data_IF_618115555224
#
_entry.id   IF_618115555224
#
_cell.length_a   1.000
_cell.length_b   1.000
_cell.length_c   1.000
_cell.angle_alpha   90.00
_cell.angle_beta   90.00
_cell.angle_gamma   90.00
#
_symmetry.space_group_name_H-M   'P 1'
#
loop_
_entity.id
_entity.type
_entity.pdbx_description
1 polymer ?
#
# COMPACT_ATOMS: atom_id res chain seq x y z
N UNK A 1 -9.60 1.70 13.24
CA UNK A 1 -9.24 0.33 11.91
C UNK A 1 -8.07 0.96 11.42
N UNK A 2 -6.53 -0.20 11.83
CA UNK A 2 -5.78 0.35 10.68
C UNK A 2 -6.10 0.46 8.64
N UNK A 3 -5.71 0.93 8.35
CA UNK A 3 -5.94 0.75 6.63
C UNK A 3 -6.79 0.50 5.37
N UNK A 4 -7.94 1.01 5.89
CA UNK A 4 -9.17 1.16 4.59
C UNK A 4 -8.55 1.62 3.72
N UNK A 5 -8.33 1.13 2.49
CA UNK A 5 -7.62 0.94 1.08
C UNK A 5 -8.80 1.76 0.45
N UNK A 6 -8.98 2.91 -0.35
CA UNK A 6 -10.18 3.62 -0.77
C UNK A 6 -9.51 3.72 -2.63
N UNK A 7 -10.47 3.49 -3.46
CA UNK A 7 -9.84 2.84 -5.13
C UNK A 7 -8.16 2.99 -5.24
N UNK A 8 -7.67 1.56 -4.65
CA UNK A 8 -6.27 1.11 -4.97
C UNK A 8 -5.99 1.59 -6.23
N UNK A 9 -4.92 1.03 -7.25
CA UNK A 9 -5.05 1.19 -8.33
C UNK A 9 -3.70 0.69 -8.92
N UNK A 10 -2.82 0.01 -7.72
CA UNK A 10 -1.65 -0.72 -8.27
C UNK A 10 -0.82 -1.21 -6.70
N UNK A 11 -0.32 -2.28 -7.04
CA UNK A 11 0.58 -2.90 -5.83
C UNK A 11 2.20 -3.05 -5.94
N UNK A 12 3.25 -2.92 -5.40
CA UNK A 12 4.67 -3.22 -5.96
C UNK A 12 5.62 -3.88 -4.90
N UNK A 13 6.35 -4.38 -4.97
CA UNK A 13 7.33 -5.38 -3.58
C UNK A 13 8.53 -4.54 -3.88
N UNK A 14 9.62 -4.56 -3.13
CA UNK A 14 10.66 -3.73 -2.70
C UNK A 14 11.71 -5.54 -2.67
N UNK A 15 12.46 -4.44 -2.37
CA UNK A 15 14.03 -5.79 -1.87
C UNK A 15 13.55 -6.46 -0.92
N UNK A 16 13.24 -6.13 -0.08
CA UNK A 16 13.20 -6.58 1.52
C UNK A 16 11.66 -7.17 1.80
N UNK A 17 11.08 -7.30 0.55
CA UNK A 17 9.22 -7.67 0.24
C UNK A 17 8.42 -7.02 1.02
N UNK A 18 8.38 -5.60 1.13
CA UNK A 18 7.24 -4.75 1.76
C UNK A 18 6.59 -4.66 0.48
N UNK A 19 5.05 -4.62 0.39
CA UNK A 19 4.09 -4.45 -0.25
C UNK A 19 3.56 -3.13 0.04
N UNK A 20 3.77 -2.30 -1.48
CA UNK A 20 3.56 -0.85 -1.55
C UNK A 20 2.48 -1.02 -1.88
N UNK A 21 1.03 0.07 -1.94
CA UNK A 21 -0.24 0.22 -2.45
C UNK A 21 -0.35 1.47 -3.33
N UNK A 22 -0.25 1.79 -3.72
CA UNK A 22 -1.24 2.90 -4.61
C UNK A 22 -2.57 3.14 -4.08
N UNK A 23 -2.83 4.23 -3.19
CA UNK A 23 -4.01 4.01 -2.75
C UNK A 23 -5.18 5.26 -3.16
N UNK A 24 -5.14 5.68 -4.33
CA UNK A 24 -5.70 6.45 -4.85
C UNK A 24 -6.57 7.50 -4.49
N UNK A 25 -7.67 7.02 -3.87
CA UNK A 25 -8.99 7.44 -3.23
C UNK A 25 -8.27 8.02 -1.91
N UNK A 26 -7.35 7.66 -1.72
CA UNK A 26 -7.02 8.18 -0.84
C UNK A 26 -5.47 9.27 -0.65
N UNK A 27 -5.48 9.33 -1.93
CA UNK A 27 -4.36 10.18 -2.30
C UNK A 27 -2.96 9.74 -1.99
N UNK A 28 -2.66 8.70 -1.67
CA UNK A 28 -1.10 8.36 -0.69
C UNK A 28 -0.89 7.29 -1.26
N UNK A 29 0.73 6.64 -0.64
CA UNK A 29 0.95 5.18 -1.16
C UNK A 29 1.20 4.50 0.14
N UNK A 30 0.67 3.47 0.86
CA UNK A 30 0.82 3.09 2.16
C UNK A 30 1.78 1.72 1.71
N UNK A 31 2.74 1.57 2.80
CA UNK A 31 3.69 0.56 2.78
C UNK A 31 3.05 -0.32 4.13
N UNK A 32 3.14 -1.93 3.87
CA UNK A 32 2.60 -2.39 4.61
C UNK A 32 4.23 -3.46 4.81
N UNK A 33 4.87 -3.58 6.09
CA UNK A 33 5.94 -4.20 6.90
C UNK A 33 5.58 -5.87 6.78
N UNK A 34 6.95 -6.55 6.32
CA UNK A 34 6.54 -8.07 6.69
C UNK A 34 7.55 -7.74 7.97
N UNK A 35 6.47 -8.54 9.01
CA UNK A 35 6.66 -7.95 10.59
C UNK A 35 8.08 -9.27 10.37
#
# INVERSE_FOLDING_TARGET
SATQLNAPESVAFDSAMNLYVADAGNSRVQRFAKL
#
